data_IF_230667620176
#
_entry.id   IF_230667620176
#
_cell.length_a   1.000
_cell.length_b   1.000
_cell.length_c   1.000
_cell.angle_alpha   90.00
_cell.angle_beta   90.00
_cell.angle_gamma   90.00
#
_symmetry.space_group_name_H-M   'P 1'
#
loop_
_entity.id
_entity.type
_entity.pdbx_description
1 polymer ?
#
# COMPACT_ATOMS: atom_id res chain seq x y z
N UNK A 1 -6.33 -16.92 21.74
CA UNK A 1 -4.73 -16.92 21.41
C UNK A 1 -4.38 -15.32 21.87
N UNK A 2 -5.05 -14.27 21.50
CA UNK A 2 -4.23 -12.92 22.05
C UNK A 2 -4.55 -12.92 23.32
N UNK A 3 -6.12 -13.47 24.00
CA UNK A 3 -5.90 -13.47 25.40
C UNK A 3 -4.71 -14.07 26.19
N UNK A 4 -4.10 -15.34 26.28
CA UNK A 4 -2.80 -15.64 26.60
C UNK A 4 -1.70 -15.13 26.24
N UNK A 5 -1.36 -14.18 25.17
CA UNK A 5 -0.23 -12.97 25.15
C UNK A 5 -0.66 -11.70 26.16
N UNK A 6 -1.56 -11.47 26.08
CA UNK A 6 -2.01 -9.93 26.66
C UNK A 6 -2.29 -10.37 28.40
N UNK A 7 -2.45 -11.31 28.66
CA UNK A 7 -2.71 -11.99 30.37
C UNK A 7 -1.03 -12.22 30.42
N UNK A 8 -0.25 -12.70 29.86
CA UNK A 8 1.07 -12.58 30.02
C UNK A 8 2.11 -11.16 30.33
N UNK A 9 1.80 -10.12 29.63
CA UNK A 9 2.54 -9.41 29.32
C UNK A 9 1.92 -8.18 30.01
N UNK A 10 0.75 -7.86 30.16
CA UNK A 10 0.38 -7.08 30.89
C UNK A 10 -0.24 -5.74 30.52
N UNK A 11 -0.34 -5.91 29.02
CA UNK A 11 0.04 -4.71 27.89
C UNK A 11 -0.96 -4.18 27.25
N UNK A 12 -2.35 -4.93 27.59
CA UNK A 12 -3.23 -4.51 26.67
C UNK A 12 -4.66 -4.85 27.52
N UNK A 13 -5.50 -3.45 27.77
CA UNK A 13 -6.53 -3.88 28.20
C UNK A 13 -7.61 -4.62 27.96
N UNK A 14 -8.87 -5.01 28.49
CA UNK A 14 -9.72 -5.95 27.94
C UNK A 14 -10.53 -5.19 26.41
N UNK A 15 -9.96 -5.30 25.66
CA UNK A 15 -10.96 -4.62 24.26
C UNK A 15 -11.55 -5.69 23.52
N UNK A 16 -12.89 -5.74 23.47
CA UNK A 16 -13.46 -6.07 22.50
C UNK A 16 -12.97 -6.34 21.00
N UNK A 17 -12.49 -7.15 20.37
CA UNK A 17 -12.24 -6.99 19.08
C UNK A 17 -13.47 -7.69 17.94
N UNK A 18 -14.05 -6.40 17.09
CA UNK A 18 -15.02 -6.75 16.28
C UNK A 18 -14.67 -7.87 15.62
N UNK A 19 -16.09 -8.91 15.29
CA UNK A 19 -16.03 -10.13 14.49
C UNK A 19 -15.07 -10.35 13.71
N UNK A 20 -14.43 -10.64 12.84
CA UNK A 20 -13.24 -10.59 12.23
C UNK A 20 -12.20 -10.19 12.28
N UNK A 21 -11.69 -9.41 13.22
CA UNK A 21 -10.77 -9.12 13.70
C UNK A 21 -9.24 -9.82 13.61
N UNK A 22 -9.42 -10.89 14.78
CA UNK A 22 -8.51 -12.17 14.83
C UNK A 22 -8.28 -12.51 13.60
N UNK A 23 -9.30 -12.74 13.06
CA UNK A 23 -8.75 -13.71 11.80
C UNK A 23 -7.72 -13.00 10.24
N UNK A 24 -8.02 -11.39 10.55
CA UNK A 24 -7.47 -10.67 9.77
C UNK A 24 -6.18 -10.47 10.31
N UNK A 25 -6.10 -10.11 11.86
CA UNK A 25 -4.57 -10.70 12.44
C UNK A 25 -4.06 -11.86 12.18
N UNK A 26 -4.44 -13.04 12.05
CA UNK A 26 -4.02 -13.80 11.86
C UNK A 26 -3.68 -13.90 10.79
N UNK A 27 -4.10 -13.95 9.72
CA UNK A 27 -3.90 -13.62 8.09
C UNK A 27 -2.65 -12.57 8.02
N UNK A 28 -2.84 -11.63 8.71
CA UNK A 28 -1.24 -10.78 8.75
C UNK A 28 -0.23 -11.12 8.55
N UNK A 29 -0.12 -12.08 10.25
CA UNK A 29 1.00 -12.41 10.65
C UNK A 29 1.64 -13.57 9.67
N UNK A 30 0.42 -14.52 9.22
CA UNK A 30 0.73 -15.50 8.20
C UNK A 30 1.54 -15.04 7.15
N UNK A 31 1.19 -13.35 6.47
CA UNK A 31 1.29 -13.15 5.29
C UNK A 31 2.78 -12.70 5.71
N UNK A 32 3.22 -12.07 7.07
CA UNK A 32 4.82 -11.58 6.80
C UNK A 32 6.09 -12.64 7.36
N UNK A 33 5.43 -14.03 7.39
CA UNK A 33 6.38 -15.10 7.67
C UNK A 33 6.91 -14.69 9.20
N UNK A 34 6.07 -14.08 9.81
CA UNK A 34 6.94 -14.19 11.53
C UNK A 34 6.81 -15.60 12.13
N UNK A 35 8.10 -16.37 11.99
CA UNK A 35 8.43 -17.18 13.00
C UNK A 35 7.76 -17.57 14.09
N UNK A 36 6.82 -18.49 14.04
CA UNK A 36 5.85 -18.59 15.76
C UNK A 36 6.72 -18.84 16.75
N UNK A 37 6.90 -18.22 17.47
CA UNK A 37 7.85 -18.49 18.67
C UNK A 37 7.45 -20.17 19.43
N UNK A 38 8.41 -20.39 19.98
CA UNK A 38 8.52 -21.90 20.84
C UNK A 38 7.50 -21.84 21.31
N UNK A 39 6.75 -21.04 22.14
CA UNK A 39 6.18 -20.98 23.17
C UNK A 39 4.48 -21.05 22.58
N UNK A 40 4.40 -20.60 21.24
CA UNK A 40 3.31 -20.15 20.40
C UNK A 40 2.72 -22.56 20.37
N UNK A 41 3.93 -22.45 19.86
CA UNK A 41 3.60 -24.09 19.05
C UNK A 41 3.25 -24.84 20.12
N UNK A 42 4.34 -25.13 21.36
CA UNK A 42 3.79 -25.75 22.62
C UNK A 42 2.54 -25.56 23.46
N UNK A 43 1.86 -24.14 23.27
CA UNK A 43 0.45 -23.98 23.78
C UNK A 43 -0.44 -24.21 22.82
N UNK A 44 -0.29 -24.15 21.63
CA UNK A 44 -0.90 -24.42 20.79
C UNK A 44 -1.17 -26.16 20.85
N UNK A 45 0.16 -27.11 20.40
CA UNK A 45 0.07 -28.18 20.96
C UNK A 45 -0.94 -28.98 21.85
N UNK A 46 -0.65 -28.29 23.14
CA UNK A 46 -0.86 -28.90 24.64
C UNK A 46 -2.89 -28.03 24.51
N UNK A 47 -3.42 -27.16 23.91
CA UNK A 47 -4.39 -26.72 24.52
C UNK A 47 -5.71 -26.54 23.49
N UNK A 48 -4.98 -26.73 21.64
CA UNK A 48 -5.53 -26.35 20.93
C UNK A 48 -6.55 -27.58 20.17
N UNK A 49 -6.58 -28.38 20.76
CA UNK A 49 -6.96 -29.87 19.86
C UNK A 49 -8.63 -30.17 20.32
N UNK A 50 -9.01 -29.62 21.95
CA UNK A 50 -10.03 -30.27 22.40
C UNK A 50 -11.46 -29.68 22.08
N UNK A 51 -11.40 -28.47 22.06
CA UNK A 51 -12.59 -27.59 22.14
C UNK A 51 -13.26 -26.90 20.98
N UNK A 52 -12.40 -26.70 19.87
CA UNK A 52 -12.86 -25.71 18.88
C UNK A 52 -13.35 -26.52 17.82
N UNK A 53 -13.33 -28.06 17.71
CA UNK A 53 -13.98 -28.98 16.73
C UNK A 53 -15.15 -29.93 17.20
N UNK A 54 -15.85 -29.41 18.45
CA UNK A 54 -17.24 -29.55 19.15
C UNK A 54 -18.65 -28.43 18.50
N UNK A 55 -18.05 -27.79 17.93
CA UNK A 55 -18.79 -26.69 17.73
C UNK A 55 -19.80 -26.89 16.28
N UNK A 56 -19.61 -28.05 15.82
CA UNK A 56 -20.23 -28.62 14.63
C UNK A 56 -20.32 -27.62 13.33
N UNK A 57 -20.15 -26.11 13.25
CA UNK A 57 -20.35 -25.35 12.46
C UNK A 57 -18.53 -25.48 11.60
N UNK A 58 -19.52 -26.35 9.92
CA UNK A 58 -18.11 -26.38 9.02
C UNK A 58 -17.95 -24.87 8.62
N UNK A 59 -17.05 -23.95 8.96
CA UNK A 59 -16.10 -23.18 8.71
C UNK A 59 -16.56 -23.37 6.80
N UNK A 60 -17.57 -22.96 6.45
CA UNK A 60 -17.79 -22.58 5.23
C UNK A 60 -16.84 -21.51 4.81
N UNK A 61 -15.83 -21.67 4.19
CA UNK A 61 -14.82 -20.18 4.13
C UNK A 61 -16.18 -19.57 3.03
N UNK A 62 -16.57 -18.18 3.39
CA UNK A 62 -17.04 -17.29 3.40
C UNK A 62 -15.86 -16.83 2.10
N UNK A 63 -15.77 -17.29 0.82
CA UNK A 63 -15.43 -16.59 0.35
C UNK A 63 -16.30 -15.32 -0.23
N UNK A 64 -16.43 -14.27 0.58
CA UNK A 64 -17.11 -12.69 0.06
C UNK A 64 -15.92 -12.79 -1.43
N UNK A 65 -16.95 -12.57 -2.18
CA UNK A 65 -16.18 -12.22 -3.54
C UNK A 65 -16.23 -10.83 -3.26
N UNK A 66 -14.76 -10.07 -3.13
CA UNK A 66 -14.17 -8.90 -3.50
C UNK A 66 -15.32 -8.21 -4.12
N UNK A 67 -15.91 -7.15 -3.99
CA UNK A 67 -16.76 -5.93 -4.66
C UNK A 67 -15.13 -5.55 -5.68
N UNK A 68 -15.82 -4.90 -6.47
CA UNK A 68 -14.83 -3.88 -7.65
C UNK A 68 -13.94 -2.97 -6.94
N UNK A 69 -14.10 -2.22 -6.16
CA UNK A 69 -13.25 -1.33 -4.56
C UNK A 69 -12.36 -2.08 -4.28
N UNK A 70 -12.46 -3.22 -3.33
CA UNK A 70 -11.71 -4.36 -3.15
C UNK A 70 -10.46 -4.42 -3.49
N UNK A 71 -11.12 -5.03 -4.92
CA UNK A 71 -9.98 -5.77 -5.81
C UNK A 71 -8.98 -4.51 -6.85
N UNK A 72 -9.20 -3.97 -6.43
CA UNK A 72 -8.65 -2.36 -7.07
C UNK A 72 -7.56 -1.61 -6.19
N UNK A 73 -8.13 -1.65 -5.04
CA UNK A 73 -7.25 -1.52 -3.67
C UNK A 73 -6.25 -2.48 -3.62
N UNK A 74 -6.78 -3.87 -3.37
CA UNK A 74 -5.55 -4.88 -3.67
C UNK A 74 -4.58 -4.88 -4.34
N UNK A 75 -4.73 -4.59 -5.71
CA UNK A 75 -4.24 -4.43 -7.29
C UNK A 75 -2.85 -3.12 -6.44
N UNK A 76 -3.45 -1.82 -6.17
CA UNK A 76 -3.03 -0.95 -5.73
C UNK A 76 -1.87 -1.05 -4.61
N UNK A 77 -2.66 -2.36 -3.57
CA UNK A 77 -1.48 -1.94 -2.31
C UNK A 77 -0.73 -3.02 -2.57
N UNK A 78 -0.78 -3.95 -3.21
CA UNK A 78 -0.20 -5.13 -3.82
C UNK A 78 1.22 -4.46 -4.62
N UNK A 79 0.71 -3.71 -5.53
CA UNK A 79 1.83 -3.10 -6.52
C UNK A 79 2.69 -1.80 -5.52
N UNK A 80 2.30 -1.54 -4.35
CA UNK A 80 2.82 -0.53 -3.25
C UNK A 80 3.75 -1.25 -2.72
N UNK A 81 3.37 -2.35 -2.42
CA UNK A 81 4.02 -2.95 -1.42
C UNK A 81 5.59 -3.64 -1.99
N UNK A 82 5.32 -4.47 -3.40
CA UNK A 82 6.60 -4.24 -4.21
C UNK A 82 7.52 -3.37 -4.77
N UNK A 83 7.06 -2.22 -5.04
CA UNK A 83 7.72 -0.94 -4.70
C UNK A 83 8.21 -0.50 -4.06
N UNK A 84 7.78 -0.07 -2.61
CA UNK A 84 8.28 0.13 -1.53
C UNK A 84 9.46 -0.78 -0.48
N UNK A 85 8.87 -2.01 -0.72
CA UNK A 85 10.39 -3.13 -0.64
C UNK A 85 11.44 -2.82 -1.37
N UNK A 86 11.42 -2.85 -2.70
CA UNK A 86 12.71 -3.12 -3.27
C UNK A 86 13.62 -1.40 -2.97
N UNK A 87 12.80 -0.15 -2.98
CA UNK A 87 12.83 1.33 -2.12
C UNK A 87 14.02 1.32 -1.12
N UNK A 88 13.03 0.27 -0.10
CA UNK A 88 13.62 0.83 1.26
C UNK A 88 15.06 -0.21 1.14
N UNK A 89 14.85 -1.58 0.55
CA UNK A 89 16.37 -2.27 0.43
C UNK A 89 17.25 -1.69 -0.42
N UNK A 90 17.07 -0.61 -1.40
CA UNK A 90 17.87 0.07 -1.55
C UNK A 90 18.55 1.10 -1.17
N UNK A 91 17.71 2.00 -0.52
CA UNK A 91 17.68 2.88 0.28
C UNK A 91 18.73 2.48 1.51
N UNK A 92 18.35 1.53 2.48
CA UNK A 92 19.49 0.75 3.28
C UNK A 92 20.26 -0.06 3.03
N UNK A 93 20.48 -0.41 2.11
CA UNK A 93 21.87 -1.33 1.28
C UNK A 93 22.74 0.10 0.70
N UNK A 94 22.39 0.65 0.39
CA UNK A 94 22.90 1.77 -1.01
C UNK A 94 22.95 3.46 -1.25
N UNK A 95 22.11 3.71 -0.06
CA UNK A 95 21.89 5.17 0.11
C UNK A 95 20.39 5.86 -0.70
N UNK A 96 20.24 6.97 -0.17
CA UNK A 96 18.92 7.55 -1.04
C UNK A 96 19.40 7.81 -2.77
N UNK A 97 20.89 7.89 -3.06
CA UNK A 97 21.27 8.10 -4.31
C UNK A 97 21.28 7.23 -5.40
N UNK A 98 21.43 6.23 -5.08
CA UNK A 98 21.42 4.79 -5.82
C UNK A 98 19.65 4.24 -5.43
N UNK A 99 18.97 4.83 -4.82
CA UNK A 99 17.56 4.46 -4.50
C UNK A 99 16.79 5.33 -5.64
N UNK A 100 17.41 6.50 -6.08
CA UNK A 100 17.41 7.66 -7.09
C UNK A 100 17.14 6.76 -8.35
N UNK A 101 18.59 6.21 -8.58
CA UNK A 101 18.79 5.88 -9.94
C UNK A 101 17.79 4.88 -9.93
N UNK A 102 17.82 3.85 -8.84
CA UNK A 102 17.18 2.73 -9.17
C UNK A 102 15.64 2.43 -9.28
N UNK A 103 15.03 3.86 -8.70
CA UNK A 103 13.44 4.47 -8.88
C UNK A 103 13.54 4.91 -10.77
N UNK A 104 14.37 5.74 -11.24
CA UNK A 104 14.77 5.56 -12.78
C UNK A 104 14.64 4.51 -13.55
N UNK A 105 15.08 3.80 -13.55
CA UNK A 105 14.83 2.32 -13.91
C UNK A 105 14.14 1.49 -13.94
N UNK A 106 13.92 0.98 -12.65
CA UNK A 106 13.32 0.11 -12.06
C UNK A 106 11.40 0.22 -11.70
N UNK A 107 11.42 1.42 -10.97
CA UNK A 107 9.82 1.58 -10.95
C UNK A 107 8.83 1.43 -12.06
N UNK A 108 8.58 1.75 -12.98
CA UNK A 108 7.53 1.63 -14.81
C UNK A 108 7.86 -0.32 -14.54
N UNK A 109 9.67 -0.54 -15.08
CA UNK A 109 9.12 -2.23 -15.00
C UNK A 109 8.61 -2.77 -13.69
N UNK A 110 8.39 -2.44 -12.42
CA UNK A 110 8.17 -3.24 -11.61
C UNK A 110 6.35 -2.69 -11.45
N UNK A 111 6.11 -1.71 -12.09
CA UNK A 111 4.22 -1.15 -11.80
C UNK A 111 3.93 -2.08 -13.18
N UNK A 112 4.47 -2.31 -14.40
CA UNK A 112 3.88 -3.35 -15.72
C UNK A 112 4.05 -5.01 -15.43
N UNK A 113 5.03 -5.31 -14.91
CA UNK A 113 5.37 -6.57 -14.12
C UNK A 113 3.86 -6.82 -13.27
N UNK A 114 3.27 -5.94 -12.45
CA UNK A 114 2.01 -6.15 -11.98
C UNK A 114 0.73 -5.84 -12.20
N UNK A 115 1.19 -5.17 -13.31
CA UNK A 115 0.05 -4.71 -14.37
C UNK A 115 -0.23 -6.06 -14.93
N UNK A 116 0.66 -7.20 -15.64
CA UNK A 116 0.76 -8.13 -15.92
C UNK A 116 0.34 -9.37 -14.87
N UNK A 117 0.83 -9.44 -14.29
CA UNK A 117 0.70 -10.23 -12.83
C UNK A 117 -1.46 -10.06 -13.00
N UNK A 118 -1.87 -9.40 -12.24
CA UNK A 118 -3.50 -8.69 -12.28
C UNK A 118 -4.23 -8.78 -13.46
N UNK A 119 -3.50 -8.77 -15.03
CA UNK A 119 -4.09 -8.23 -15.62
C UNK A 119 -4.98 -7.28 -15.95
N UNK A 120 -4.01 -6.02 -15.66
CA UNK A 120 -4.90 -4.93 -15.23
C UNK A 120 -3.71 -3.98 -15.63
N UNK A 121 -4.93 -2.92 -16.24
CA UNK A 121 -3.32 -1.69 -16.33
C UNK A 121 -3.34 -1.15 -15.20
N UNK A 122 -2.46 -1.17 -14.67
CA UNK A 122 -1.87 -0.30 -13.34
C UNK A 122 -0.95 0.81 -13.44
N UNK A 123 -1.61 2.48 -13.21
CA UNK A 123 -0.48 3.35 -13.16
C UNK A 123 -0.24 3.84 -12.40
N UNK A 124 0.75 4.85 -12.16
CA UNK A 124 1.08 5.79 -10.75
C UNK A 124 0.79 7.22 -11.81
N UNK A 125 0.03 8.03 -11.24
CA UNK A 125 -0.70 9.59 -12.27
C UNK A 125 -0.12 10.69 -11.20
N UNK A 126 0.12 11.27 -11.43
CA UNK A 126 0.34 13.03 -10.97
C UNK A 126 0.13 14.03 -11.31
N UNK A 127 -0.55 14.89 -11.11
CA UNK A 127 -0.39 16.59 -11.30
C UNK A 127 1.61 17.31 -11.29
N UNK A 128 2.22 16.52 -10.13
CA UNK A 128 3.55 17.15 -10.38
C UNK A 128 4.05 16.15 -10.49
N UNK A 129 4.48 15.85 -11.84
CA UNK A 129 5.18 14.08 -12.59
C UNK A 129 6.56 14.26 -11.95
N UNK A 130 7.20 13.34 -11.70
CA UNK A 130 8.73 13.54 -11.95
C UNK A 130 9.07 12.60 -13.28
N UNK A 131 8.25 11.46 -13.39
CA UNK A 131 8.87 10.69 -14.88
C UNK A 131 7.61 11.55 -15.81
N UNK A 132 7.74 11.81 -17.13
CA UNK A 132 6.60 12.49 -17.83
C UNK A 132 5.68 11.70 -18.10
N UNK A 133 6.26 9.91 -18.37
CA UNK A 133 4.81 9.04 -18.42
C UNK A 133 4.13 8.82 -17.44
N UNK A 134 4.36 9.73 -16.34
CA UNK A 134 3.29 9.41 -15.01
C UNK A 134 2.26 10.82 -14.95
N UNK A 135 2.48 11.61 -15.99
CA UNK A 135 1.26 13.10 -16.08
C UNK A 135 0.55 12.71 -15.95
N UNK A 136 -1.04 13.26 -14.96
CA UNK A 136 -1.84 12.64 -14.69
C UNK A 136 -2.73 13.41 -16.24
N UNK A 137 -4.11 12.65 -17.00
CA UNK A 137 -5.02 13.31 -17.95
C UNK A 137 -5.96 13.93 -17.40
N UNK A 138 -6.81 14.39 -17.96
CA UNK A 138 -7.73 15.36 -17.61
C UNK A 138 -8.42 14.90 -16.49
N UNK A 139 -9.12 13.45 -16.50
CA UNK A 139 -10.33 12.76 -15.76
C UNK A 139 -9.13 12.87 -13.92
N UNK A 140 -8.06 11.67 -14.05
CA UNK A 140 -7.03 11.63 -13.61
C UNK A 140 -7.04 12.63 -12.37
N UNK A 141 -6.56 13.86 -12.68
CA UNK A 141 -6.48 15.03 -12.27
C UNK A 141 -7.76 15.68 -11.52
N UNK A 142 -8.96 15.37 -11.96
CA UNK A 142 -10.26 15.73 -10.97
C UNK A 142 -10.19 14.78 -9.85
N UNK A 143 -9.65 13.57 -10.00
CA UNK A 143 -9.42 12.67 -8.49
C UNK A 143 -8.35 13.04 -7.78
N UNK A 144 -7.84 13.69 -8.14
CA UNK A 144 -6.24 14.09 -7.46
C UNK A 144 -6.80 15.05 -6.49
N UNK A 145 -7.45 15.95 -7.36
CA UNK A 145 -7.90 17.73 -6.36
C UNK A 145 -8.87 16.75 -5.64
N UNK A 146 -9.54 15.91 -5.86
CA UNK A 146 -10.82 15.45 -5.05
C UNK A 146 -9.95 14.58 -3.39
N UNK A 147 -9.16 13.94 -3.90
CA UNK A 147 -8.45 13.43 -2.41
C UNK A 147 -7.59 14.38 -1.74
N UNK A 148 -6.88 15.76 -2.65
CA UNK A 148 -6.25 16.31 -1.99
C UNK A 148 -7.31 17.26 -1.10
N UNK A 149 -8.56 17.80 -1.57
CA UNK A 149 -9.40 18.26 -0.66
C UNK A 149 -9.73 17.32 0.41
N UNK A 150 -10.21 16.35 0.28
CA UNK A 150 -10.60 15.21 1.43
C UNK A 150 -9.63 14.97 2.45
N UNK A 151 -8.38 15.27 2.12
CA UNK A 151 -6.95 14.93 2.89
C UNK A 151 -7.08 16.19 3.65
N UNK A 152 -6.84 17.67 3.28
CA UNK A 152 -7.00 18.56 4.15
C UNK A 152 -8.22 19.29 4.85
N UNK A 153 -9.46 18.54 4.55
CA UNK A 153 -10.63 18.71 5.44
C UNK A 153 -10.82 17.22 6.24
N UNK A 154 -9.49 16.61 6.30
CA UNK A 154 -9.56 15.27 7.31
C UNK A 154 -10.63 14.73 7.30
N UNK A 155 -11.52 14.15 5.96
CA UNK A 155 -12.61 13.51 5.52
C UNK A 155 -11.87 12.00 4.67
N UNK A 156 -12.78 11.04 5.32
CA UNK A 156 -12.56 9.16 5.42
C UNK A 156 -12.21 9.42 3.80
N UNK A 157 -10.98 8.50 3.45
CA UNK A 157 -10.42 8.67 2.65
C UNK A 157 -11.20 7.32 1.73
N UNK A 158 -11.69 7.24 0.78
CA UNK A 158 -12.48 5.80 0.62
C UNK A 158 -11.68 5.54 -1.07
N UNK A 159 -11.63 4.47 -1.65
CA UNK A 159 -11.46 4.34 -3.07
C UNK A 159 -12.34 4.19 -3.93
N UNK A 160 -11.86 4.61 -4.89
CA UNK A 160 -13.09 5.30 -5.91
C UNK A 160 -13.45 4.17 -7.14
N UNK A 161 -13.81 3.38 -7.45
CA UNK A 161 -14.30 2.43 -8.29
C UNK A 161 -16.06 2.97 -9.32
N UNK A 162 -15.52 3.00 -10.86
CA UNK A 162 -16.27 3.26 -11.82
C UNK A 162 -16.46 2.18 -12.91
N UNK A 163 -17.50 2.05 -13.15
CA UNK A 163 -17.85 1.18 -13.80
C UNK A 163 -18.42 1.70 -15.36
N UNK A 164 -17.26 1.08 -16.50
CA UNK A 164 -16.95 1.97 -17.79
C UNK A 164 -17.46 0.99 -18.64
N UNK A 165 -18.57 0.45 -19.46
CA UNK A 165 -18.89 -0.56 -20.01
C UNK A 165 -18.26 -2.01 -19.02
N UNK A 166 -17.64 -2.92 -19.86
CA UNK A 166 -17.09 -4.46 -18.86
C UNK A 166 -15.90 -4.14 -18.32
N UNK A 167 -15.76 -2.57 -18.23
CA UNK A 167 -14.19 -2.65 -17.10
C UNK A 167 -14.48 -1.74 -16.26
N UNK A 168 -14.04 -2.00 -15.02
CA UNK A 168 -13.81 -0.90 -14.03
C UNK A 168 -12.36 -0.14 -14.03
N UNK A 169 -12.87 1.59 -13.62
CA UNK A 169 -11.74 2.20 -13.63
C UNK A 169 -11.40 2.65 -12.29
N UNK A 170 -10.60 2.79 -11.27
CA UNK A 170 -10.50 2.32 -10.13
C UNK A 170 -8.79 3.42 -9.72
N UNK A 171 -9.22 4.19 -8.94
CA UNK A 171 -8.59 5.45 -7.98
C UNK A 171 -8.69 5.27 -6.68
N UNK A 172 -7.17 5.22 -6.04
CA UNK A 172 -6.67 5.67 -5.00
C UNK A 172 -5.77 6.38 -4.55
N UNK A 173 -5.91 7.25 -3.81
CA UNK A 173 -4.33 8.23 -3.59
C UNK A 173 -3.18 7.58 -3.39
N UNK A 174 -2.06 8.26 -3.01
CA UNK A 174 -0.74 7.59 -3.29
C UNK A 174 0.02 9.01 -1.81
N UNK A 175 -0.58 8.67 -1.14
CA UNK A 175 0.01 9.38 0.16
C UNK A 175 1.70 9.46 0.77
N UNK A 176 2.36 10.75 0.94
CA UNK A 176 3.43 11.05 1.52
C UNK A 176 3.99 10.60 2.53
N UNK A 177 4.79 9.83 3.19
CA UNK A 177 5.26 9.64 4.27
C UNK A 177 6.79 10.23 4.82
N UNK A 178 7.15 10.12 5.49
CA UNK A 178 9.12 10.53 6.04
C UNK A 178 9.98 10.22 5.14
N UNK A 179 9.61 8.72 4.54
CA UNK A 179 10.27 8.02 3.57
C UNK A 179 10.61 9.01 1.85
N UNK A 180 9.53 9.05 1.89
CA UNK A 180 8.76 10.09 0.71
C UNK A 180 9.82 11.16 0.12
N UNK A 181 9.63 11.76 1.36
CA UNK A 181 10.41 13.19 1.73
C UNK A 181 11.87 13.49 1.26
N UNK A 182 12.66 12.31 1.58
CA UNK A 182 14.14 12.30 0.91
C UNK A 182 14.16 12.84 -0.29
N UNK A 183 13.52 12.39 -1.21
CA UNK A 183 13.44 12.59 -2.49
C UNK A 183 12.18 13.79 -3.16
N UNK A 184 11.38 13.99 -2.04
CA UNK A 184 10.05 14.49 -2.89
C UNK A 184 9.40 15.40 -1.70
N UNK A 185 10.15 15.73 -0.54
CA UNK A 185 10.29 16.98 0.36
C UNK A 185 10.29 18.40 -0.17
N UNK A 186 10.40 19.63 0.79
CA UNK A 186 10.64 20.77 0.04
C UNK A 186 12.14 20.72 -0.22
N UNK A 187 12.55 22.09 -1.13
CA UNK A 187 14.02 21.78 -1.72
C UNK A 187 15.17 22.22 -0.60
N UNK A 188 14.70 23.14 0.32
CA UNK A 188 15.40 23.36 1.67
C UNK A 188 15.82 21.74 2.67
N UNK A 189 14.78 21.18 2.37
CA UNK A 189 14.66 19.43 3.74
C UNK A 189 15.61 18.43 2.43
N UNK A 190 15.84 18.82 0.97
CA UNK A 190 16.37 18.07 0.25
C UNK A 190 17.33 17.82 0.14
N UNK A 191 18.80 16.68 0.40
CA UNK A 191 20.38 16.84 0.30
C UNK A 191 20.48 17.51 -0.84
N UNK A 192 21.00 18.14 -0.92
CA UNK A 192 21.80 19.00 -2.08
C UNK A 192 22.52 17.45 -3.26
N UNK A 193 23.11 16.93 -2.91
CA UNK A 193 23.05 15.49 -4.23
C UNK A 193 22.04 15.14 -4.07
N UNK A 194 21.13 14.92 -4.03
CA UNK A 194 19.79 14.72 -4.12
C UNK A 194 19.15 14.96 -5.22
N UNK A 195 18.89 16.40 -4.93
CA UNK A 195 18.32 17.34 -5.76
C UNK A 195 19.22 17.45 -6.99
N UNK A 196 20.73 17.87 -7.32
CA UNK A 196 21.30 17.43 -7.91
C UNK A 196 21.19 16.12 -8.78
N UNK A 197 21.05 15.25 -8.74
CA UNK A 197 21.20 13.80 -9.52
C UNK A 197 19.64 13.76 -9.58
N UNK A 198 18.22 14.36 -9.08
CA UNK A 198 17.01 14.23 -9.80
C UNK A 198 16.94 14.71 -10.53
N UNK A 199 17.29 16.33 -10.59
CA UNK A 199 17.45 17.47 -11.82
C UNK A 199 18.40 16.42 -13.24
N UNK A 200 19.73 15.89 -13.09
CA UNK A 200 20.14 14.76 -13.72
C UNK A 200 19.37 14.04 -14.49
N UNK A 201 18.41 13.69 -13.67
CA UNK A 201 18.14 12.37 -14.17
C UNK A 201 16.17 12.54 -14.39
N UNK A 202 15.94 13.74 -14.62
CA UNK A 202 14.86 14.02 -14.16
C UNK A 202 14.38 15.79 -14.81
N UNK A 203 14.90 16.21 -16.05
CA UNK A 203 15.39 18.11 -15.84
C UNK A 203 14.23 18.79 -15.73
N UNK A 204 12.88 17.69 -16.21
CA UNK A 204 11.65 18.04 -15.74
C UNK A 204 10.78 18.11 -14.66
N UNK A 205 11.51 17.88 -13.70
CA UNK A 205 10.82 17.04 -12.29
C UNK A 205 9.69 18.60 -11.72
N UNK A 206 8.83 17.91 -11.09
CA UNK A 206 8.20 18.67 -10.71
C UNK A 206 7.41 18.19 -9.04
N UNK A 207 7.70 17.14 -8.73
CA UNK A 207 7.48 15.97 -7.86
C UNK A 207 7.86 16.86 -6.08
N UNK A 208 8.38 17.47 -5.78
CA UNK A 208 8.90 18.17 -4.85
C UNK A 208 8.21 19.40 -4.35
N UNK A 209 8.42 19.58 -2.89
CA UNK A 209 7.74 20.53 -2.22
C UNK A 209 6.60 19.96 -1.25
N UNK A 210 6.82 18.46 -1.31
CA UNK A 210 5.84 18.08 -0.19
C UNK A 210 6.09 18.09 1.32
N UNK A 211 5.18 17.60 2.44
CA UNK A 211 5.28 17.55 3.93
C UNK A 211 4.22 16.10 3.81
N UNK A 212 4.86 15.53 5.01
CA UNK A 212 3.88 14.36 5.33
C UNK A 212 2.72 14.46 5.08
N UNK A 213 1.57 12.94 4.71
CA UNK A 213 0.11 12.68 4.61
C UNK A 213 0.17 14.29 3.71
N UNK A 214 0.42 14.21 2.37
CA UNK A 214 0.02 14.68 1.39
C UNK A 214 -0.38 13.75 0.46
N UNK A 215 -1.60 13.76 -0.91
CA UNK A 215 -1.30 13.26 -1.91
C UNK A 215 -0.90 13.77 -2.77
N UNK A 216 0.40 12.75 -3.22
CA UNK A 216 1.41 12.91 -4.15
C UNK A 216 0.70 12.77 -5.49
N UNK A 217 -0.11 12.14 -5.64
CA UNK A 217 -0.47 11.74 -6.94
C UNK A 217 -1.60 10.17 -6.89
N UNK A 218 -2.05 9.53 -7.65
CA UNK A 218 -2.98 8.30 -7.24
C UNK A 218 -2.70 7.27 -7.59
N UNK A 219 -2.67 5.93 -7.86
CA UNK A 219 -3.38 5.32 -8.42
C UNK A 219 -4.30 4.84 -9.32
N UNK A 220 -4.22 4.88 -10.92
CA UNK A 220 -5.53 4.90 -11.66
C UNK A 220 -4.73 3.33 -11.98
N UNK A 221 -6.44 2.22 -12.06
CA UNK A 221 -6.03 0.92 -12.19
C UNK A 221 -7.07 0.68 -13.56
N UNK A 222 -7.52 0.08 -14.55
CA UNK A 222 -8.15 -0.38 -15.28
C UNK A 222 -7.97 -2.03 -15.36
N UNK A 223 -9.44 -3.05 -15.39
CA UNK A 223 -9.50 -4.15 -15.08
C UNK A 223 -10.75 -4.43 -15.85
N UNK A 224 -10.99 -5.41 -15.81
CA UNK A 224 -12.30 -5.86 -16.26
C UNK A 224 -13.17 -6.93 -15.03
N UNK A 225 -14.41 -6.07 -14.85
CA UNK A 225 -15.44 -6.60 -14.25
C UNK A 225 -15.76 -7.99 -14.04
N UNK A 226 -15.65 -8.43 -12.92
CA UNK A 226 -15.89 -9.68 -12.43
C UNK A 226 -17.09 -10.39 -11.35
#
# INVERSE_FOLDING_TARGET
>A
LMYGAVRKYGLMPKQAFPKGSVEKIAAFMFDYQIEEPEWFKSHWESHGNENWIQSGEKYTEITTKKNDSEIGLEYALETKKVLGKNLMETIQKKGTLEALAFCNVQAMPLTDSMSVHYNAKIKRVSDKNRNPNNKANAEELKYIAQFKQQMATNQEIKPIALEKGNKIQFYYPIETNTMCLQCHGTPDKIKPEVSAKTLQLYPKDLAVGYKENEVRGIWSITFDKK
#
